data_IF_408179820267
#
_entry.id   IF_408179820267
#
_cell.length_a   1.000
_cell.length_b   1.000
_cell.length_c   1.000
_cell.angle_alpha   90.00
_cell.angle_beta   90.00
_cell.angle_gamma   90.00
#
_symmetry.space_group_name_H-M   'P 1'
#
loop_
_entity.id
_entity.type
_entity.pdbx_description
1 polymer ?
#
# COMPACT_ATOMS: atom_id res chain seq x y z
N UNK A 1 60.22 18.38 -36.73
CA UNK A 1 58.66 17.72 -36.67
C UNK A 1 59.31 16.61 -35.42
N UNK A 2 59.08 16.89 -34.49
CA UNK A 2 58.69 16.45 -33.28
C UNK A 2 56.77 16.09 -32.95
N UNK A 3 56.18 15.36 -32.66
CA UNK A 3 55.12 15.32 -32.13
C UNK A 3 55.50 14.20 -31.13
N UNK A 4 55.05 15.02 -29.97
CA UNK A 4 55.29 14.58 -28.43
C UNK A 4 53.56 14.00 -28.21
N UNK A 5 54.05 12.22 -28.55
CA UNK A 5 52.59 11.26 -27.44
C UNK A 5 52.34 11.65 -26.64
N UNK A 6 51.28 12.43 -25.93
CA UNK A 6 50.52 12.74 -24.94
C UNK A 6 50.07 11.29 -24.24
N UNK A 7 51.06 10.68 -23.83
CA UNK A 7 50.36 9.08 -23.45
C UNK A 7 49.37 8.99 -22.23
N UNK A 8 47.79 8.94 -22.86
CA UNK A 8 46.47 9.06 -21.94
C UNK A 8 46.53 7.99 -20.63
N UNK A 9 47.04 8.65 -19.51
CA UNK A 9 46.55 7.90 -18.78
C UNK A 9 45.40 6.96 -18.42
N UNK A 10 45.32 5.92 -17.79
CA UNK A 10 44.31 5.44 -17.73
C UNK A 10 43.60 6.05 -16.29
N UNK A 11 41.86 6.36 -16.69
CA UNK A 11 40.85 6.59 -15.86
C UNK A 11 41.00 5.78 -14.08
N UNK A 12 40.63 6.73 -13.05
CA UNK A 12 41.03 5.64 -12.19
C UNK A 12 39.28 4.39 -11.60
N UNK A 13 39.81 3.80 -11.08
CA UNK A 13 38.67 2.37 -10.83
C UNK A 13 37.80 3.01 -10.16
N UNK A 14 36.72 2.96 -10.82
CA UNK A 14 35.23 3.31 -10.35
C UNK A 14 34.95 2.71 -9.00
N UNK A 15 34.08 3.34 -7.98
CA UNK A 15 33.96 3.19 -6.47
C UNK A 15 33.19 1.70 -6.45
N UNK A 16 33.14 0.80 -5.46
CA UNK A 16 33.00 -0.78 -5.22
C UNK A 16 31.22 -0.69 -6.17
N UNK A 17 30.83 -2.03 -6.19
CA UNK A 17 29.66 -1.67 -7.12
C UNK A 17 28.46 -1.51 -5.56
N UNK A 18 28.69 -1.71 -4.54
CA UNK A 18 27.64 -1.96 -2.88
C UNK A 18 28.00 -0.17 -2.76
N UNK A 19 28.84 0.73 -3.08
CA UNK A 19 28.88 1.93 -2.92
C UNK A 19 28.37 3.04 -3.99
N UNK A 20 27.61 2.47 -5.09
CA UNK A 20 27.19 3.04 -6.07
C UNK A 20 25.78 3.32 -5.65
N UNK A 21 25.31 4.39 -6.26
CA UNK A 21 23.83 5.30 -6.37
C UNK A 21 22.87 3.80 -6.70
N UNK A 22 22.85 3.32 -7.88
CA UNK A 22 22.21 2.13 -8.08
C UNK A 22 22.06 0.81 -6.75
N UNK A 23 23.17 0.65 -6.42
CA UNK A 23 23.14 -0.46 -4.83
C UNK A 23 22.17 0.08 -4.33
N UNK A 24 22.48 1.88 -3.88
CA UNK A 24 21.07 1.70 -2.80
C UNK A 24 19.97 1.84 -3.18
N UNK A 25 19.38 2.40 -4.70
CA UNK A 25 18.41 2.26 -5.16
C UNK A 25 17.61 1.16 -5.11
N UNK A 26 18.83 -0.19 -5.38
CA UNK A 26 17.87 -1.32 -5.01
C UNK A 26 18.02 -1.98 -3.88
N UNK A 27 18.56 -1.74 -2.94
CA UNK A 27 18.33 -1.85 -1.57
C UNK A 27 17.09 -1.21 -1.19
N UNK A 28 17.13 0.17 -1.21
CA UNK A 28 15.33 0.90 -1.12
C UNK A 28 14.41 0.15 -1.52
N UNK A 29 14.70 -0.09 -3.19
CA UNK A 29 13.39 -0.79 -3.72
C UNK A 29 12.83 -2.46 -2.83
N UNK A 30 14.08 -2.84 -2.44
CA UNK A 30 13.41 -4.19 -1.54
C UNK A 30 13.31 -4.30 -0.74
N UNK A 31 13.56 -3.07 0.27
CA UNK A 31 13.06 -3.05 1.45
C UNK A 31 11.78 -2.69 1.62
N UNK A 32 11.42 -1.92 0.34
CA UNK A 32 9.81 -1.83 -0.14
C UNK A 32 8.75 -2.83 -0.69
N UNK A 33 9.30 -3.98 -1.27
CA UNK A 33 9.00 -5.30 -1.98
C UNK A 33 8.50 -6.10 -0.36
N UNK A 34 9.65 -6.17 0.22
CA UNK A 34 9.74 -6.62 1.58
C UNK A 34 8.19 -6.25 2.82
N UNK A 35 8.37 -4.79 2.89
CA UNK A 35 6.78 -4.41 3.66
C UNK A 35 5.86 -4.69 3.26
N UNK A 36 5.63 -4.42 1.80
CA UNK A 36 4.51 -5.22 1.09
C UNK A 36 4.19 -6.67 0.91
N UNK A 37 4.87 -7.42 1.24
CA UNK A 37 5.08 -8.74 1.72
C UNK A 37 4.60 -8.96 3.14
N UNK A 38 5.32 -8.51 4.22
CA UNK A 38 5.11 -8.65 5.49
C UNK A 38 3.36 -7.94 5.79
N UNK A 39 3.04 -6.89 5.10
CA UNK A 39 1.47 -5.94 5.42
C UNK A 39 0.67 -6.95 4.55
N UNK A 40 0.80 -8.08 3.65
CA UNK A 40 -0.52 -9.17 3.57
C UNK A 40 -1.28 -9.68 4.52
N UNK A 41 -0.44 -10.25 4.93
CA UNK A 41 -1.47 -11.00 6.43
C UNK A 41 -2.10 -9.84 7.12
N UNK A 42 -1.20 -8.75 7.87
CA UNK A 42 -2.03 -7.72 8.59
C UNK A 42 -3.39 -6.63 8.02
N UNK A 43 -3.06 -6.31 6.56
CA UNK A 43 -4.19 -5.84 5.71
C UNK A 43 -5.62 -7.04 5.95
N UNK A 44 -4.99 -8.29 5.78
CA UNK A 44 -6.25 -9.01 5.77
C UNK A 44 -6.70 -9.11 6.88
N UNK A 45 -6.21 -9.07 8.28
CA UNK A 45 -6.65 -9.22 9.32
C UNK A 45 -7.53 -8.07 9.76
N UNK A 46 -7.02 -6.82 8.75
CA UNK A 46 -7.60 -5.37 9.53
C UNK A 46 -6.87 -4.82 10.36
N UNK A 47 -5.74 -5.51 10.52
CA UNK A 47 -4.79 -4.92 11.96
C UNK A 47 -4.80 -3.47 11.39
N UNK A 48 -4.74 -2.49 12.91
CA UNK A 48 -4.62 -1.38 12.53
C UNK A 48 -3.75 -0.92 11.78
N UNK A 49 -3.42 0.29 11.27
CA UNK A 49 -2.65 1.21 10.33
C UNK A 49 -2.01 0.39 8.73
N UNK A 50 -2.30 -0.87 9.08
CA UNK A 50 -1.64 -1.94 8.04
C UNK A 50 -1.94 -1.40 6.81
N UNK A 51 -3.10 -0.95 6.02
CA UNK A 51 -3.95 -0.76 4.94
C UNK A 51 -3.11 0.91 4.53
N UNK A 52 -2.69 1.92 5.88
CA UNK A 52 -2.16 2.91 5.11
C UNK A 52 -0.41 2.66 4.84
N UNK A 53 -0.41 1.78 5.97
CA UNK A 53 1.42 1.40 5.81
C UNK A 53 2.16 0.81 4.26
N UNK A 54 0.76 -0.20 4.23
CA UNK A 54 1.08 -0.37 2.59
C UNK A 54 0.77 0.28 1.49
N UNK A 55 -0.10 1.34 1.28
CA UNK A 55 -0.25 2.28 0.79
C UNK A 55 1.22 3.31 0.41
N UNK A 56 1.42 3.77 1.87
CA UNK A 56 2.83 4.51 1.86
C UNK A 56 4.31 3.70 1.38
N UNK A 57 4.17 1.94 1.40
CA UNK A 57 5.26 1.44 1.02
C UNK A 57 5.06 1.24 -0.94
N UNK A 58 3.76 1.07 -0.86
CA UNK A 58 3.61 1.56 -2.59
C UNK A 58 4.19 2.64 -3.38
N UNK A 59 3.66 3.85 -2.41
CA UNK A 59 3.97 5.37 -3.48
C UNK A 59 5.34 5.24 -3.19
N UNK A 60 6.08 4.83 -2.01
CA UNK A 60 7.50 4.97 -1.87
C UNK A 60 8.40 4.07 -2.96
N UNK A 61 7.81 2.51 -3.48
CA UNK A 61 8.38 1.94 -4.41
C UNK A 61 7.56 2.44 -5.57
N UNK A 62 6.99 3.06 -5.92
CA UNK A 62 6.65 3.79 -7.73
C UNK A 62 7.29 4.81 -7.35
N UNK A 63 7.60 5.65 -6.41
CA UNK A 63 8.95 6.62 -6.88
C UNK A 63 9.84 6.43 -7.11
N UNK A 64 10.50 5.46 -6.16
CA UNK A 64 11.89 4.99 -6.06
C UNK A 64 11.78 4.63 -7.79
N UNK A 65 10.55 3.59 -8.51
CA UNK A 65 11.01 3.52 -9.63
C UNK A 65 10.99 4.18 -10.57
N UNK A 66 10.23 5.61 -10.94
CA UNK A 66 10.08 6.25 -11.50
C UNK A 66 10.87 7.52 -11.57
N UNK A 67 11.49 7.55 -10.68
CA UNK A 67 13.13 8.59 -10.26
C UNK A 67 13.98 8.30 -11.00
N UNK A 68 14.50 6.67 -10.60
CA UNK A 68 16.17 6.31 -10.93
C UNK A 68 15.82 6.00 -12.28
N UNK A 69 15.41 5.89 -13.39
CA UNK A 69 15.40 5.83 -15.28
C UNK A 69 16.82 5.42 -15.60
N UNK A 70 17.74 5.99 -14.82
CA UNK A 70 18.70 6.09 -15.71
C UNK A 70 20.05 4.37 -14.87
N UNK A 71 19.44 3.96 -13.48
CA UNK A 71 19.89 3.08 -13.23
C UNK A 71 18.37 1.52 -13.50
N UNK A 72 17.20 1.85 -13.87
CA UNK A 72 16.27 1.03 -13.87
C UNK A 72 16.10 1.25 -15.49
N UNK A 73 16.14 0.00 -15.78
CA UNK A 73 15.09 -0.34 -17.17
C UNK A 73 13.56 0.10 -16.72
N UNK A 74 13.19 1.01 -17.62
CA UNK A 74 12.13 1.55 -17.82
C UNK A 74 10.59 0.34 -18.14
N UNK A 75 11.51 -0.41 -19.41
CA UNK A 75 10.61 -1.53 -20.07
C UNK A 75 10.47 -2.53 -19.17
N UNK A 76 11.28 -3.09 -18.11
CA UNK A 76 11.49 -3.75 -17.03
C UNK A 76 10.20 -3.55 -16.04
N UNK A 77 10.27 -2.09 -15.62
CA UNK A 77 9.53 -1.90 -14.25
C UNK A 77 8.01 -1.09 -14.53
N UNK A 78 8.26 -1.13 -15.95
CA UNK A 78 6.74 -0.68 -16.15
C UNK A 78 5.62 -1.68 -15.54
N UNK A 79 5.34 -2.86 -15.70
CA UNK A 79 4.91 -3.84 -15.24
C UNK A 79 4.16 -3.70 -13.28
N UNK A 80 5.55 -3.37 -13.28
CA UNK A 80 5.51 -3.09 -11.52
C UNK A 80 4.99 -1.75 -10.96
N UNK A 81 4.99 -1.16 -11.90
CA UNK A 81 4.78 0.65 -11.26
C UNK A 81 2.93 0.73 -11.58
N UNK A 82 2.36 -0.26 -13.12
CA UNK A 82 0.81 -0.75 -12.96
C UNK A 82 -0.13 -1.23 -12.04
N UNK A 83 1.46 -2.92 -11.74
CA UNK A 83 1.01 -3.50 -10.69
C UNK A 83 0.73 -2.72 -9.36
N UNK A 84 1.29 -1.71 -8.93
CA UNK A 84 1.42 -0.74 -7.45
C UNK A 84 0.09 0.46 -7.90
N UNK A 85 -0.19 0.82 -8.87
CA UNK A 85 -1.42 1.52 -9.40
C UNK A 85 -2.29 0.61 -8.81
N UNK A 86 -2.96 -0.37 -9.44
CA UNK A 86 -3.81 -1.40 -8.97
C UNK A 86 -4.22 -1.59 -7.49
N UNK A 87 -2.91 -2.13 -7.31
CA UNK A 87 -3.12 -2.21 -5.81
C UNK A 87 -3.34 -1.25 -4.77
N UNK A 88 -3.12 0.18 -5.27
CA UNK A 88 -2.76 1.56 -4.82
C UNK A 88 -4.45 2.04 -4.91
N UNK A 89 -5.25 1.49 -6.00
CA UNK A 89 -6.58 1.99 -6.08
C UNK A 89 -7.39 1.00 -5.03
N UNK A 90 -7.29 -0.40 -5.42
CA UNK A 90 -7.78 -1.48 -4.28
C UNK A 90 -7.71 -0.84 -2.90
N UNK A 91 -6.81 -0.10 -2.26
CA UNK A 91 -6.75 -0.34 -1.07
C UNK A 91 -7.31 1.24 -0.35
N UNK A 92 -7.90 1.85 -1.68
CA UNK A 92 -8.50 3.39 -1.61
C UNK A 92 -9.86 3.01 -0.55
N UNK A 93 -10.82 2.32 -0.76
CA UNK A 93 -11.91 2.15 -0.38
C UNK A 93 -11.52 1.78 1.40
N UNK A 94 -10.88 0.82 1.91
CA UNK A 94 -10.09 0.65 3.10
C UNK A 94 -9.90 1.82 3.61
N UNK A 95 -8.57 2.29 3.24
CA UNK A 95 -8.13 4.00 3.68
C UNK A 95 -9.31 4.80 4.15
N UNK A 96 -10.04 4.85 3.19
CA UNK A 96 -11.24 5.84 3.40
C UNK A 96 -11.91 5.58 4.85
N UNK A 97 -12.19 4.52 4.83
CA UNK A 97 -12.85 4.03 5.89
C UNK A 97 -12.32 4.32 7.37
N UNK A 98 -10.74 3.93 7.64
CA UNK A 98 -9.80 4.07 8.15
C UNK A 98 -9.78 5.86 8.80
N UNK A 99 -9.38 6.53 7.89
CA UNK A 99 -9.70 8.22 8.13
C UNK A 99 -10.40 8.59 8.68
N UNK A 100 -11.82 8.25 8.05
CA UNK A 100 -13.27 8.20 8.13
C UNK A 100 -13.46 8.04 9.87
N UNK A 101 -12.82 7.23 10.58
CA UNK A 101 -13.07 6.64 11.54
C UNK A 101 -11.84 7.31 13.00
N UNK A 102 -10.39 7.60 11.88
CA UNK A 102 -9.72 8.34 13.06
C UNK A 102 -10.24 9.97 12.87
N UNK A 103 -10.95 10.47 12.01
CA UNK A 103 -11.56 11.66 11.96
C UNK A 103 -12.49 12.10 12.89
N UNK A 104 -13.69 11.00 12.76
CA UNK A 104 -14.77 10.88 13.78
C UNK A 104 -14.46 10.97 15.38
N UNK A 105 -13.78 9.63 15.64
CA UNK A 105 -12.99 9.53 16.58
C UNK A 105 -12.01 10.50 17.49
N UNK A 106 -11.74 11.66 16.62
CA UNK A 106 -10.42 12.90 16.74
C UNK A 106 -11.53 13.53 17.65
N UNK A 107 -12.68 14.24 16.67
CA UNK A 107 -13.72 15.21 16.74
C UNK A 107 -14.47 14.76 17.69
N UNK A 108 -14.77 13.51 18.13
CA UNK A 108 -15.42 12.79 19.19
C UNK A 108 -14.84 13.67 20.50
N UNK A 109 -13.81 13.49 20.75
CA UNK A 109 -13.12 13.73 22.21
C UNK A 109 -12.51 14.99 21.94
N UNK A 110 -12.76 15.98 20.77
CA UNK A 110 -12.90 17.48 20.92
C UNK A 110 -13.93 17.97 21.74
N UNK A 111 -15.35 17.14 21.77
CA UNK A 111 -16.21 17.56 22.34
C UNK A 111 -16.82 17.37 23.71
N UNK A 112 -17.13 18.47 24.44
CA UNK A 112 -17.61 18.73 25.97
C UNK A 112 -18.37 16.83 26.30
N UNK A 113 -17.95 16.27 27.30
CA UNK A 113 -18.65 15.07 27.23
C UNK A 113 -20.15 15.16 27.87
N UNK A 114 -20.96 16.15 27.99
CA UNK A 114 -21.93 16.61 28.28
C UNK A 114 -23.02 16.35 27.32
N UNK A 115 -22.57 16.37 26.13
CA UNK A 115 -22.95 16.16 24.68
C UNK A 115 -22.80 14.99 24.14
N UNK A 116 -22.00 13.71 25.00
CA UNK A 116 -21.70 12.62 23.84
C UNK A 116 -22.68 11.64 24.77
N UNK A 117 -23.78 11.46 24.28
CA UNK A 117 -24.58 10.40 24.21
C UNK A 117 -24.57 9.16 23.66
N UNK A 118 -24.33 7.82 25.20
CA UNK A 118 -24.25 6.67 24.64
C UNK A 118 -23.13 6.18 24.14
N UNK A 119 -22.90 5.07 23.56
CA UNK A 119 -22.03 4.09 23.06
C UNK A 119 -21.61 4.53 21.85
N UNK A 120 -21.38 6.18 21.53
CA UNK A 120 -20.73 6.34 19.79
C UNK A 120 -19.98 6.18 19.64
N UNK A 121 -18.56 6.15 20.60
CA UNK A 121 -17.49 5.62 20.08
C UNK A 121 -17.07 4.14 19.34
N UNK A 122 -18.57 3.08 19.81
CA UNK A 122 -18.36 1.61 19.90
C UNK A 122 -19.12 1.79 18.24
N UNK A 123 -19.78 2.73 18.39
CA UNK A 123 -20.46 2.55 17.12
C UNK A 123 -20.11 3.45 15.93
N UNK A 124 -18.87 4.23 15.83
CA UNK A 124 -18.15 4.71 15.21
C UNK A 124 -17.04 3.67 14.66
N UNK A 125 -16.79 2.91 15.48
CA UNK A 125 -15.77 1.70 15.61
C UNK A 125 -16.24 0.84 14.47
N UNK A 126 -17.90 -0.19 15.13
CA UNK A 126 -18.34 -0.70 14.25
C UNK A 126 -18.65 -0.50 12.81
N UNK A 127 -19.45 0.81 12.69
CA UNK A 127 -19.74 1.53 11.10
C UNK A 127 -18.23 1.47 10.21
N UNK A 128 -17.29 1.73 10.91
CA UNK A 128 -15.94 2.23 10.23
C UNK A 128 -14.84 0.68 9.95
N UNK A 129 -15.34 -0.12 11.02
CA UNK A 129 -14.43 -1.96 10.96
C UNK A 129 -14.82 -2.24 9.07
N UNK A 130 -13.40 -2.73 8.87
CA UNK A 130 -12.92 -3.51 7.76
C UNK A 130 -13.76 -4.19 7.10
N UNK A 131 -14.30 -4.47 5.91
CA UNK A 131 -15.41 -5.01 5.79
C UNK A 131 -16.90 -4.99 6.52
N UNK A 132 -17.21 -3.90 7.06
CA UNK A 132 -18.57 -3.46 7.38
C UNK A 132 -19.29 -3.34 6.18
N UNK A 133 -20.43 -3.97 5.97
CA UNK A 133 -21.21 -3.73 4.81
C UNK A 133 -21.77 -2.68 5.50
N UNK A 134 -21.04 -0.79 4.34
CA UNK A 134 -22.45 0.16 4.60
C UNK A 134 -23.86 -0.26 4.31
N UNK A 135 -24.30 -0.77 5.08
CA UNK A 135 -26.04 -0.63 4.72
C UNK A 135 -25.94 0.54 4.49
N UNK A 136 -26.91 0.94 3.55
CA UNK A 136 -27.90 2.28 3.29
C UNK A 136 -28.38 2.54 4.18
N UNK A 137 -27.98 3.64 4.71
CA UNK A 137 -28.66 4.56 5.67
C UNK A 137 -30.04 4.19 6.15
N UNK A 138 -30.81 3.00 6.89
CA UNK A 138 -32.12 3.12 7.37
C UNK A 138 -32.50 2.81 8.88
N UNK A 139 -33.59 3.95 9.37
CA UNK A 139 -33.92 3.46 10.18
C UNK A 139 -32.94 4.28 11.90
N UNK A 140 -33.38 5.23 12.22
CA UNK A 140 -33.75 6.07 13.28
C UNK A 140 -35.60 5.81 14.02
N UNK A 141 -35.80 4.68 14.13
CA UNK A 141 -37.69 4.92 14.36
C UNK A 141 -37.71 3.35 14.71
N UNK A 142 -38.52 3.01 15.30
CA UNK A 142 -38.86 1.28 16.64
C UNK A 142 -39.39 0.36 15.18
N UNK A 143 -39.18 -1.23 15.70
CA UNK A 143 -39.66 -1.97 15.71
C UNK A 143 -40.57 -2.42 14.54
N UNK A 144 -41.23 -4.09 14.32
CA UNK A 144 -40.33 -5.35 14.51
C UNK A 144 -40.41 -6.57 13.42
N UNK A 145 -40.01 -7.75 13.78
CA UNK A 145 -38.74 -8.27 12.66
C UNK A 145 -40.17 -9.75 11.93
N UNK A 146 -39.25 -10.08 10.87
CA UNK A 146 -39.97 -10.99 10.15
C UNK A 146 -39.34 -10.88 8.70
N UNK A 147 -38.35 -11.66 8.08
CA UNK A 147 -37.93 -12.82 7.07
C UNK A 147 -38.79 -12.28 5.91
N UNK A 148 -38.06 -12.38 4.58
CA UNK A 148 -36.85 -13.59 4.26
C UNK A 148 -35.38 -13.36 3.50
N UNK A 149 -35.07 -14.53 3.48
CA UNK A 149 -33.63 -14.70 3.04
C UNK A 149 -33.59 -14.58 1.48
N UNK A 150 -32.41 -13.53 0.65
CA UNK A 150 -32.18 -13.62 -0.54
C UNK A 150 -30.57 -14.16 -0.53
N UNK A 151 -30.03 -14.85 -1.36
CA UNK A 151 -28.79 -14.86 -2.04
C UNK A 151 -28.52 -13.87 -2.73
N UNK A 152 -27.23 -13.34 -2.80
CA UNK A 152 -26.75 -14.23 -4.17
C UNK A 152 -25.13 -14.22 -3.93
N UNK A 153 -24.32 -14.98 -3.82
CA UNK A 153 -22.78 -14.91 -3.18
C UNK A 153 -22.20 -14.74 -5.12
N UNK A 154 -21.63 -13.47 -4.95
CA UNK A 154 -20.94 -12.74 -6.36
C UNK A 154 -19.39 -12.63 -5.38
N UNK A 155 -18.76 -13.97 -5.78
CA UNK A 155 -17.25 -13.60 -5.35
C UNK A 155 -16.64 -12.53 -6.65
N UNK A 156 -16.41 -11.30 -6.33
CA UNK A 156 -15.37 -10.46 -7.25
C UNK A 156 -14.16 -11.43 -7.92
N UNK A 157 -14.19 -11.73 -9.51
CA UNK A 157 -12.86 -12.64 -9.91
C UNK A 157 -11.40 -11.58 -9.73
N UNK A 158 -10.50 -11.92 -9.51
CA UNK A 158 -9.35 -11.48 -9.53
C UNK A 158 -7.91 -11.97 -8.88
N UNK A 159 -8.41 -13.05 -7.96
CA UNK A 159 -7.07 -13.53 -7.23
C UNK A 159 -6.59 -14.27 -7.83
N UNK A 160 -6.73 -14.58 -8.61
CA UNK A 160 -6.14 -16.01 -9.80
C UNK A 160 -5.04 -15.44 -10.20
N UNK A 161 -3.57 -15.60 -9.70
CA UNK A 161 -2.37 -15.87 -10.58
C UNK A 161 -1.50 -14.92 -10.75
N UNK A 162 -1.05 -13.94 -8.85
CA UNK A 162 0.37 -13.09 -9.42
C UNK A 162 1.59 -14.49 -9.18
N UNK A 163 2.03 -15.32 -9.86
CA UNK A 163 3.29 -16.40 -9.75
C UNK A 163 4.09 -15.13 -9.77
N UNK A 164 4.95 -14.01 -9.02
CA UNK A 164 5.98 -13.69 -9.29
C UNK A 164 7.11 -15.02 -9.61
N UNK A 165 7.98 -15.07 -10.48
CA UNK A 165 8.91 -15.94 -10.51
C UNK A 165 9.66 -15.11 -10.31
N UNK A 166 10.96 -15.31 -9.28
CA UNK A 166 12.28 -14.42 -9.14
C UNK A 166 13.16 -15.51 -9.96
N UNK A 167 13.95 -14.44 -10.77
CA UNK A 167 15.25 -15.05 -11.13
C UNK A 167 16.52 -15.35 -9.76
N UNK A 168 16.68 -16.44 -9.39
CA UNK A 168 18.04 -16.44 -8.22
C UNK A 168 17.24 -17.16 -7.28
N UNK A 169 16.57 -18.30 -6.71
CA UNK A 169 16.72 -19.26 -5.42
C UNK A 169 18.00 -20.11 -5.75
N UNK A 170 19.00 -20.17 -4.75
CA UNK A 170 19.82 -21.28 -4.87
C UNK A 170 19.33 -22.58 -4.03
N UNK A 171 19.69 -23.69 -4.62
CA UNK A 171 19.39 -24.87 -3.85
C UNK A 171 17.94 -25.48 -4.00
#
# INVERSE_FOLDING_TARGET
MSGTTHSASPAPPGPPATDTAGHLVLLYARRQVRALRDLRNPVRRGDPDAVHRMRVACRRLRSCLRTHRTVLDRERTRGAVEGLRTLAAELGAERDREVLRHRLLGQLRELPPELIRGPIEERIRAHTAPGARTAPGEAVEGIPPGLPEGDDGKRPPGFAGLTVRFPGSPG
#
